data_IF_322094429022
#
_entry.id   IF_322094429022
#
_cell.length_a   1.000
_cell.length_b   1.000
_cell.length_c   1.000
_cell.angle_alpha   90.00
_cell.angle_beta   90.00
_cell.angle_gamma   90.00
#
_symmetry.space_group_name_H-M   'P 1'
#
loop_
_entity.id
_entity.type
_entity.pdbx_description
1 polymer ?
#
# COMPACT_ATOMS: atom_id res chain seq x y z
N UNK A 1 -13.06 -12.94 -15.89
CA UNK A 1 -15.15 -13.71 -16.03
C UNK A 1 -15.96 -13.64 -14.84
N UNK A 2 -16.73 -12.55 -15.15
CA UNK A 2 -17.56 -11.93 -14.08
C UNK A 2 -17.14 -11.33 -13.18
N UNK A 3 -16.85 -9.81 -12.53
CA UNK A 3 -16.72 -9.46 -11.27
C UNK A 3 -18.32 -9.59 -10.88
N UNK A 4 -18.71 -10.57 -9.73
CA UNK A 4 -19.62 -10.22 -8.75
C UNK A 4 -20.84 -8.99 -8.32
N UNK A 5 -20.22 -7.46 -9.17
CA UNK A 5 -20.99 -6.41 -8.80
C UNK A 5 -22.12 -6.60 -9.30
N UNK A 6 -22.88 -7.33 -9.71
CA UNK A 6 -24.84 -7.57 -10.41
C UNK A 6 -25.69 -7.01 -9.37
N UNK A 7 -25.71 -7.16 -8.52
CA UNK A 7 -26.22 -6.82 -7.13
C UNK A 7 -26.87 -5.16 -6.99
N UNK A 8 -25.61 -4.46 -7.11
CA UNK A 8 -25.54 -2.84 -6.90
C UNK A 8 -25.69 -2.10 -7.68
N UNK A 9 -26.00 -2.72 -9.30
CA UNK A 9 -26.53 -2.10 -10.54
C UNK A 9 -28.28 -2.79 -10.57
N UNK A 10 -28.65 -3.34 -10.04
CA UNK A 10 -30.37 -3.69 -9.76
C UNK A 10 -30.62 -2.70 -9.10
N UNK A 11 -29.72 -2.18 -7.55
CA UNK A 11 -30.63 -0.94 -6.85
C UNK A 11 -30.48 -0.49 -7.60
N UNK A 12 -29.08 0.23 -8.04
CA UNK A 12 -28.97 1.51 -9.01
C UNK A 12 -29.51 1.80 -10.11
N UNK A 13 -30.10 1.00 -11.06
CA UNK A 13 -31.41 0.88 -11.82
C UNK A 13 -32.80 1.04 -11.08
N UNK A 14 -33.01 0.81 -10.11
CA UNK A 14 -34.19 0.77 -9.15
C UNK A 14 -34.29 2.18 -9.15
N UNK A 15 -33.86 2.99 -8.78
CA UNK A 15 -33.78 4.41 -8.79
C UNK A 15 -34.54 5.26 -10.11
N UNK A 16 -34.46 4.53 -11.08
CA UNK A 16 -35.51 5.30 -12.21
C UNK A 16 -36.69 5.36 -11.71
N UNK A 17 -37.21 4.19 -11.06
CA UNK A 17 -38.65 4.22 -10.66
C UNK A 17 -39.09 5.35 -9.28
N UNK A 18 -38.03 5.53 -8.73
CA UNK A 18 -38.38 6.83 -7.66
C UNK A 18 -39.15 8.17 -8.10
N UNK A 19 -39.41 8.49 -9.04
CA UNK A 19 -39.82 9.64 -9.33
C UNK A 19 -41.40 9.46 -9.66
N UNK A 20 -41.44 8.37 -10.44
CA UNK A 20 -43.06 7.35 -10.44
C UNK A 20 -43.49 7.04 -9.38
N UNK A 21 -42.66 6.64 -8.56
CA UNK A 21 -43.48 5.95 -7.25
C UNK A 21 -43.78 6.71 -5.65
N UNK A 22 -42.83 8.18 -6.13
CA UNK A 22 -42.59 9.31 -5.02
C UNK A 22 -44.16 9.76 -4.62
N UNK A 23 -45.09 9.69 -5.64
CA UNK A 23 -46.39 10.41 -5.38
C UNK A 23 -47.61 9.71 -5.83
N UNK A 24 -47.07 8.38 -6.44
CA UNK A 24 -48.26 7.10 -6.62
C UNK A 24 -49.31 6.40 -4.83
N UNK A 25 -50.27 6.37 -5.78
CA UNK A 25 -51.29 5.58 -4.27
C UNK A 25 -50.45 3.75 -4.35
N UNK A 26 -50.42 3.84 -3.35
CA UNK A 26 -50.04 1.92 -3.00
C UNK A 26 -50.19 0.75 -4.23
N UNK A 27 -51.17 1.02 -4.89
CA UNK A 27 -51.38 0.19 -6.04
C UNK A 27 -50.53 0.58 -7.22
N UNK A 28 -50.25 1.73 -7.53
CA UNK A 28 -49.35 1.76 -8.72
C UNK A 28 -48.34 2.37 -8.43
N UNK A 29 -47.60 1.97 -6.89
CA UNK A 29 -46.86 1.86 -6.30
C UNK A 29 -46.08 0.52 -6.80
N UNK A 30 -46.45 -0.90 -6.36
CA UNK A 30 -46.65 -1.80 -6.28
C UNK A 30 -46.60 -2.19 -8.40
N UNK A 31 -47.11 -2.02 -9.02
CA UNK A 31 -47.28 -1.96 -10.28
C UNK A 31 -46.15 -1.58 -10.78
N UNK A 32 -45.67 -0.51 -10.72
CA UNK A 32 -44.26 0.44 -11.40
C UNK A 32 -42.83 -0.47 -10.70
N UNK A 33 -43.12 -1.13 -9.80
CA UNK A 33 -42.16 -1.72 -9.31
C UNK A 33 -42.24 -2.96 -9.90
N UNK A 34 -43.36 -3.88 -9.96
CA UNK A 34 -43.45 -5.26 -10.28
C UNK A 34 -42.94 -5.06 -12.11
N UNK A 35 -43.26 -4.13 -13.29
CA UNK A 35 -43.00 -4.02 -14.47
C UNK A 35 -41.66 -3.55 -14.22
N UNK A 36 -40.89 -2.90 -13.79
CA UNK A 36 -39.78 -2.41 -14.23
C UNK A 36 -39.17 -3.76 -13.64
N UNK A 37 -39.07 -4.33 -12.26
CA UNK A 37 -38.18 -5.99 -12.46
C UNK A 37 -38.83 -6.54 -12.98
N UNK A 38 -39.88 -6.51 -13.46
CA UNK A 38 -40.29 -7.98 -14.68
C UNK A 38 -39.63 -7.69 -16.23
N UNK A 39 -39.41 -6.12 -16.29
CA UNK A 39 -38.66 -5.59 -17.41
C UNK A 39 -36.95 -6.06 -17.51
N UNK A 40 -36.33 -5.47 -15.82
CA UNK A 40 -35.00 -5.66 -16.07
C UNK A 40 -34.86 -7.49 -16.00
N UNK A 41 -35.60 -8.56 -15.32
CA UNK A 41 -35.35 -9.16 -15.62
C UNK A 41 -35.47 -10.01 -16.91
N UNK A 42 -36.47 -10.17 -17.79
CA UNK A 42 -36.47 -10.61 -19.41
C UNK A 42 -35.39 -9.77 -19.87
N UNK A 43 -34.74 -8.25 -19.82
CA UNK A 43 -33.17 -7.82 -20.55
C UNK A 43 -32.15 -8.61 -19.55
N UNK A 44 -31.70 -8.96 -18.19
CA UNK A 44 -30.89 -9.90 -18.26
C UNK A 44 -31.03 -11.55 -18.32
N UNK A 45 -32.35 -12.11 -18.77
CA UNK A 45 -32.45 -13.40 -19.51
C UNK A 45 -31.63 -13.32 -20.63
N UNK A 46 -32.09 -12.22 -21.21
CA UNK A 46 -31.69 -12.38 -22.77
C UNK A 46 -30.46 -11.72 -23.05
N UNK A 47 -29.27 -10.91 -22.43
CA UNK A 47 -27.96 -10.80 -22.09
C UNK A 47 -27.34 -12.02 -21.81
N UNK A 48 -27.53 -12.88 -20.67
CA UNK A 48 -27.25 -13.86 -19.77
C UNK A 48 -26.80 -15.26 -20.86
N UNK A 49 -27.65 -15.20 -21.88
CA UNK A 49 -27.53 -15.97 -22.80
C UNK A 49 -26.31 -15.97 -23.84
N UNK A 50 -25.95 -14.64 -24.03
CA UNK A 50 -24.88 -13.80 -24.85
C UNK A 50 -24.07 -14.37 -23.85
N UNK A 51 -24.10 -13.37 -23.17
CA UNK A 51 -22.72 -13.41 -22.10
C UNK A 51 -22.03 -14.96 -21.89
N UNK A 52 -22.66 -15.93 -21.60
CA UNK A 52 -22.39 -17.21 -21.42
C UNK A 52 -22.07 -17.81 -22.49
N UNK A 53 -22.47 -17.61 -23.90
CA UNK A 53 -21.89 -17.88 -25.00
C UNK A 53 -20.51 -17.06 -25.53
N UNK A 54 -20.43 -15.92 -25.28
CA UNK A 54 -19.23 -15.54 -25.30
C UNK A 54 -18.30 -15.78 -24.67
N UNK A 55 -18.07 -16.11 -23.60
CA UNK A 55 -17.27 -16.71 -22.27
C UNK A 55 -17.43 -17.77 -22.93
N UNK A 56 -18.29 -18.59 -23.22
CA UNK A 56 -17.68 -20.13 -23.94
C UNK A 56 -16.51 -20.24 -25.13
N UNK A 57 -17.21 -19.35 -26.26
CA UNK A 57 -16.47 -19.07 -27.27
C UNK A 57 -14.93 -18.41 -26.85
N UNK A 58 -14.59 -17.56 -26.31
CA UNK A 58 -13.67 -16.85 -25.56
C UNK A 58 -12.62 -17.98 -25.07
N UNK A 59 -13.22 -18.77 -23.87
CA UNK A 59 -12.56 -20.00 -23.05
C UNK A 59 -12.16 -21.17 -24.31
N UNK A 60 -12.96 -21.51 -25.61
CA UNK A 60 -12.57 -22.21 -26.76
C UNK A 60 -11.27 -21.77 -27.22
N UNK A 61 -10.79 -20.22 -27.74
CA UNK A 61 -10.11 -19.97 -28.05
C UNK A 61 -8.91 -19.58 -27.02
N UNK A 62 -8.59 -19.22 -26.27
CA UNK A 62 -7.72 -19.00 -25.26
C UNK A 62 -7.13 -20.45 -25.15
N UNK A 63 -7.97 -21.68 -25.22
CA UNK A 63 -7.51 -23.07 -25.29
C UNK A 63 -6.93 -23.43 -26.39
N UNK A 64 -7.56 -23.16 -27.40
CA UNK A 64 -6.44 -23.40 -28.95
C UNK A 64 -5.95 -22.64 -29.29
N UNK A 65 -5.63 -21.85 -29.17
CA UNK A 65 -4.26 -20.78 -28.99
C UNK A 65 -3.34 -21.15 -28.30
N UNK A 66 -3.60 -21.10 -26.83
CA UNK A 66 -2.21 -21.60 -25.88
C UNK A 66 -1.74 -23.03 -25.79
N UNK A 67 -2.60 -23.94 -26.21
CA UNK A 67 -2.48 -25.37 -26.93
C UNK A 67 -1.42 -25.24 -28.19
N UNK A 68 -1.52 -24.29 -28.67
CA UNK A 68 -0.73 -24.26 -29.90
C UNK A 68 0.08 -24.14 -29.80
N UNK A 69 0.46 -22.71 -28.68
CA UNK A 69 1.92 -22.16 -28.07
C UNK A 69 2.90 -22.80 -27.19
N UNK A 70 2.03 -23.96 -26.79
CA UNK A 70 2.56 -24.96 -25.51
C UNK A 70 3.05 -26.45 -26.76
N UNK A 71 2.21 -26.64 -28.09
CA UNK A 71 2.86 -27.42 -28.69
C UNK A 71 4.16 -26.86 -29.17
N UNK A 72 4.04 -25.71 -29.64
CA UNK A 72 5.45 -25.23 -30.21
C UNK A 72 6.60 -24.96 -29.40
N UNK A 73 6.43 -24.89 -28.19
CA UNK A 73 6.95 -24.69 -27.36
C UNK A 73 7.92 -26.25 -26.87
N UNK A 74 7.25 -27.04 -26.54
CA UNK A 74 7.18 -28.72 -26.57
C UNK A 74 8.61 -28.76 -27.77
N UNK A 75 7.89 -28.80 -28.90
CA UNK A 75 8.76 -28.75 -29.81
C UNK A 75 10.08 -28.41 -30.24
N UNK A 76 10.25 -27.21 -29.26
CA UNK A 76 12.00 -26.79 -29.09
C UNK A 76 12.27 -27.08 -27.92
N UNK A 77 12.01 -28.00 -27.11
CA UNK A 77 12.68 -28.06 -25.62
C UNK A 77 11.85 -29.18 -25.42
N UNK A 78 11.97 -30.41 -26.17
CA UNK A 78 11.72 -31.60 -25.70
C UNK A 78 12.20 -32.48 -24.51
N UNK A 79 13.49 -32.38 -23.86
CA UNK A 79 13.71 -32.40 -22.63
C UNK A 79 13.22 -31.90 -21.36
N UNK A 80 12.20 -30.90 -21.55
CA UNK A 80 12.09 -29.61 -20.89
C UNK A 80 10.57 -30.36 -19.80
N UNK A 81 10.11 -30.57 -18.53
CA UNK A 81 9.47 -31.24 -18.14
C UNK A 81 8.76 -30.41 -17.49
N UNK A 82 7.79 -29.79 -18.69
CA UNK A 82 6.52 -28.82 -18.54
C UNK A 82 5.42 -29.43 -17.06
N UNK A 83 5.95 -29.01 -15.50
CA UNK A 83 5.05 -29.37 -14.93
C UNK A 83 4.49 -28.10 -13.67
N UNK A 84 3.64 -27.62 -14.83
CA UNK A 84 2.50 -26.87 -14.19
C UNK A 84 1.67 -26.57 -12.80
N UNK A 85 1.74 -28.08 -12.17
CA UNK A 85 0.89 -28.01 -11.03
C UNK A 85 2.03 -27.75 -10.17
N UNK A 86 3.09 -28.22 -10.48
CA UNK A 86 4.20 -28.04 -9.07
C UNK A 86 4.46 -26.57 -9.20
N UNK A 87 4.91 -25.83 -10.34
CA UNK A 87 5.22 -24.37 -10.56
C UNK A 87 3.95 -23.38 -9.89
N UNK A 88 2.98 -23.75 -9.76
CA UNK A 88 1.77 -23.23 -8.99
C UNK A 88 2.06 -23.33 -7.58
N UNK A 89 2.61 -24.48 -6.88
CA UNK A 89 2.88 -24.81 -5.65
C UNK A 89 3.58 -23.85 -5.13
N UNK A 90 4.75 -24.61 -5.80
CA UNK A 90 5.97 -23.36 -5.97
C UNK A 90 6.00 -21.94 -5.56
N UNK A 91 4.94 -21.38 -6.78
CA UNK A 91 4.55 -19.80 -6.92
C UNK A 91 4.04 -19.53 -5.60
N UNK A 92 2.82 -20.27 -5.39
CA UNK A 92 1.76 -19.84 -4.09
C UNK A 92 2.99 -19.97 -2.41
N UNK A 93 3.90 -21.05 -2.92
CA UNK A 93 5.00 -21.18 -1.01
C UNK A 93 5.97 -19.64 -1.69
N UNK A 94 6.24 -19.23 -3.11
CA UNK A 94 7.10 -17.98 -2.72
C UNK A 94 6.10 -17.03 -2.73
N UNK A 95 5.04 -16.50 -2.80
CA UNK A 95 4.49 -15.71 -2.64
C UNK A 95 3.84 -15.33 -0.67
N UNK A 96 3.43 -16.55 -0.40
CA UNK A 96 3.32 -16.40 0.84
C UNK A 96 4.52 -16.35 1.82
N UNK A 97 5.67 -16.63 1.21
CA UNK A 97 7.15 -16.47 1.93
C UNK A 97 7.02 -14.96 1.48
N UNK A 98 6.92 -14.09 0.48
CA UNK A 98 7.06 -12.86 0.13
C UNK A 98 6.45 -11.89 0.85
N UNK A 99 5.05 -12.27 1.56
CA UNK A 99 3.73 -11.76 2.30
C UNK A 99 4.79 -11.65 3.81
N UNK A 100 5.38 -12.54 4.66
CA UNK A 100 5.81 -12.32 5.78
C UNK A 100 7.34 -12.09 5.82
N UNK A 101 7.27 -10.74 5.52
CA UNK A 101 8.81 -10.08 6.14
C UNK A 101 9.47 -10.49 7.61
N UNK A 102 10.15 -11.37 7.55
CA UNK A 102 10.75 -11.78 9.30
C UNK A 102 10.71 -11.17 10.28
N UNK A 103 9.64 -11.66 11.77
CA UNK A 103 9.65 -10.55 12.85
C UNK A 103 10.71 -10.14 13.40
N UNK A 104 11.99 -10.43 13.07
CA UNK A 104 13.37 -9.91 13.89
C UNK A 104 13.74 -9.01 13.34
N UNK A 105 13.55 -8.96 11.74
CA UNK A 105 13.98 -7.55 10.58
C UNK A 105 13.13 -6.52 11.26
N UNK A 106 11.68 -6.98 10.93
CA UNK A 106 11.19 -5.99 11.66
C UNK A 106 11.65 -4.97 12.61
N UNK A 107 11.15 -5.56 13.60
CA UNK A 107 11.80 -5.22 15.02
C UNK A 107 13.10 -4.38 14.96
N UNK A 108 14.38 -4.78 14.20
CA UNK A 108 15.71 -4.29 14.31
C UNK A 108 15.06 -2.95 13.13
N UNK A 109 14.63 -2.84 12.43
CA UNK A 109 14.36 -1.61 11.33
C UNK A 109 13.28 -0.77 12.11
N UNK A 110 12.35 -0.99 13.31
CA UNK A 110 11.40 -0.15 14.63
C UNK A 110 12.55 0.37 15.08
N UNK A 111 13.35 -0.73 16.09
CA UNK A 111 14.95 -0.25 16.29
C UNK A 111 15.70 1.08 16.16
N UNK A 112 15.74 0.94 14.90
CA UNK A 112 16.96 1.99 14.17
C UNK A 112 16.40 3.12 13.94
N UNK A 113 14.77 2.87 13.88
CA UNK A 113 13.76 4.59 12.98
C UNK A 113 13.60 4.96 14.77
N UNK A 114 13.38 4.38 16.08
CA UNK A 114 13.16 5.04 16.89
C UNK A 114 14.81 5.18 17.99
N UNK A 115 15.50 4.92 17.07
CA UNK A 115 17.36 5.52 17.59
C UNK A 115 17.35 6.80 16.76
N UNK A 116 16.98 6.69 15.41
CA UNK A 116 17.04 8.23 14.94
C UNK A 116 16.02 8.96 14.92
N UNK A 117 14.71 8.67 15.84
CA UNK A 117 13.63 9.55 16.25
C UNK A 117 14.60 10.43 17.72
N UNK A 118 14.91 9.31 18.49
CA UNK A 118 15.26 9.85 20.00
C UNK A 118 16.96 11.06 19.62
N UNK A 119 17.50 10.60 18.66
CA UNK A 119 18.69 11.09 18.73
C UNK A 119 18.57 12.77 17.85
N UNK A 120 17.07 12.57 16.68
CA UNK A 120 16.59 13.73 16.63
C UNK A 120 15.78 14.90 17.52
N UNK A 121 15.30 14.25 18.29
CA UNK A 121 14.60 14.77 19.59
C UNK A 121 15.94 15.27 20.47
N UNK A 122 17.24 14.81 20.78
CA UNK A 122 17.96 15.16 21.62
C UNK A 122 18.65 16.28 20.86
N UNK A 123 18.63 16.59 19.65
CA UNK A 123 19.78 17.21 19.37
C UNK A 123 18.86 18.39 19.06
N UNK A 124 17.52 18.41 18.87
CA UNK A 124 16.37 19.79 19.07
C UNK A 124 16.66 20.23 20.55
N UNK A 125 16.59 19.44 21.35
CA UNK A 125 16.21 19.40 22.88
C UNK A 125 18.04 20.57 22.97
N UNK A 126 19.11 20.20 22.75
CA UNK A 126 20.01 20.76 22.70
C UNK A 126 20.34 22.24 22.17
N UNK A 127 19.89 22.37 20.57
CA UNK A 127 19.43 23.14 20.04
C UNK A 127 18.89 24.30 21.05
N UNK A 128 17.63 23.86 21.19
CA UNK A 128 16.65 24.76 21.93
C UNK A 128 17.30 25.02 23.92
N UNK A 129 18.30 24.60 23.98
CA UNK A 129 18.52 24.87 25.12
C UNK A 129 20.29 25.85 24.89
N UNK A 130 20.67 25.96 23.80
CA UNK A 130 22.02 27.01 23.32
C UNK A 130 21.33 28.42 22.96
N UNK A 131 20.32 28.40 22.15
CA UNK A 131 19.35 29.24 21.41
C UNK A 131 18.26 30.27 22.91
N UNK A 132 17.93 29.12 23.56
CA UNK A 132 17.17 29.88 24.88
C UNK A 132 17.52 30.67 25.63
N UNK A 133 18.88 31.61 25.58
CA UNK A 133 19.36 32.61 26.52
C UNK A 133 18.44 33.26 26.70
N UNK A 134 17.85 33.08 27.81
CA UNK A 134 16.96 34.57 28.25
C UNK A 134 17.55 36.26 28.67
N UNK A 135 17.81 36.54 27.64
CA UNK A 135 18.30 38.08 27.38
C UNK A 135 17.41 39.11 27.75
N UNK A 136 17.36 39.10 29.40
CA UNK A 136 15.90 40.61 29.43
C UNK A 136 16.82 41.48 29.22
N UNK A 137 15.79 42.76 28.37
CA UNK A 137 16.34 44.57 28.38
C UNK A 137 15.71 45.34 29.34
N UNK A 138 16.15 46.43 29.80
CA UNK A 138 15.39 47.52 30.01
C UNK A 138 14.01 47.15 30.10
N UNK A 139 13.54 47.39 28.98
CA UNK A 139 12.29 47.10 28.34
C UNK A 139 11.46 45.95 28.88
N UNK A 140 12.43 44.83 29.40
CA UNK A 140 11.53 43.79 30.07
C UNK A 140 11.25 43.98 31.52
N UNK A 141 11.52 45.10 32.08
CA UNK A 141 11.17 45.53 34.24
C UNK A 141 10.03 46.67 33.64
N UNK A 142 9.55 46.54 34.37
CA UNK A 142 8.35 47.10 35.14
C UNK A 142 8.93 48.38 36.25
N UNK A 143 9.10 49.60 35.98
CA UNK A 143 9.76 50.31 37.02
C UNK A 143 8.68 50.24 38.47
N UNK A 144 9.16 50.18 39.74
CA UNK A 144 8.60 49.44 40.82
C UNK A 144 7.70 48.34 40.79
N UNK A 145 7.55 47.07 39.94
CA UNK A 145 7.18 46.57 39.74
C UNK A 145 7.88 45.02 39.47
N UNK A 146 8.81 45.24 39.06
CA UNK A 146 9.46 43.97 38.85
C UNK A 146 9.30 43.06 37.24
N UNK A 147 9.82 41.88 36.77
CA UNK A 147 9.39 42.08 35.50
C UNK A 147 8.03 41.94 34.66
N UNK A 148 7.88 42.26 33.76
CA UNK A 148 6.71 42.46 33.06
C UNK A 148 6.42 41.69 32.80
N UNK A 149 4.30 41.63 33.03
CA UNK A 149 3.78 40.71 32.58
C UNK A 149 4.09 39.58 31.31
N UNK A 150 4.15 40.27 29.99
CA UNK A 150 4.40 39.80 28.79
C UNK A 150 5.72 39.15 29.12
N UNK A 151 7.24 39.50 29.53
CA UNK A 151 8.51 39.20 29.87
C UNK A 151 8.16 37.52 30.48
N UNK A 152 7.46 37.79 31.47
CA UNK A 152 6.77 37.07 32.75
C UNK A 152 6.33 35.43 32.14
N UNK A 153 5.12 35.60 30.94
CA UNK A 153 4.16 35.00 30.19
C UNK A 153 5.25 34.39 29.46
N UNK A 154 6.19 35.08 28.62
CA UNK A 154 7.08 34.44 27.66
C UNK A 154 8.48 33.35 28.41
N UNK A 155 8.54 33.61 29.67
CA UNK A 155 9.70 32.79 30.34
C UNK A 155 8.72 31.59 30.54
N UNK A 156 7.33 32.05 30.70
CA UNK A 156 6.48 30.20 31.42
C UNK A 156 6.36 29.44 30.06
N UNK A 157 6.20 30.23 29.15
CA UNK A 157 5.93 29.35 27.69
C UNK A 157 7.16 28.58 27.31
N UNK A 158 8.14 29.48 27.36
CA UNK A 158 9.54 28.81 27.40
C UNK A 158 10.01 27.83 28.43
N UNK A 159 10.04 27.63 29.45
CA UNK A 159 9.93 26.81 30.63
C UNK A 159 8.93 25.64 29.74
N UNK A 160 7.56 25.53 29.99
CA UNK A 160 6.76 24.99 29.56
C UNK A 160 6.75 24.09 28.35
N UNK A 161 7.40 24.66 27.30
CA UNK A 161 7.86 24.26 25.95
C UNK A 161 9.22 23.38 25.91
N UNK A 162 10.32 23.71 27.07
CA UNK A 162 11.18 22.81 27.10
C UNK A 162 11.57 21.58 28.29
N UNK A 163 10.24 21.76 28.78
CA UNK A 163 9.77 20.39 30.11
C UNK A 163 8.39 19.31 29.10
N UNK A 164 8.40 20.12 27.89
CA UNK A 164 7.45 19.41 26.69
C UNK A 164 8.38 18.58 25.88
N UNK A 165 9.71 19.07 25.47
CA UNK A 165 10.68 18.44 24.69
C UNK A 165 11.15 17.81 25.42
N UNK A 166 12.00 17.82 26.95
CA UNK A 166 12.59 16.68 27.71
C UNK A 166 11.11 15.57 28.34
N UNK A 167 9.97 15.63 28.05
CA UNK A 167 8.85 14.57 28.22
C UNK A 167 9.22 14.17 27.05
N UNK A 168 9.02 14.47 26.31
CA UNK A 168 9.21 13.87 24.35
C UNK A 168 10.35 12.79 24.30
N UNK A 169 11.49 13.41 25.01
CA UNK A 169 13.01 12.89 24.60
C UNK A 169 12.76 11.66 25.50
N UNK A 170 12.26 11.58 26.70
CA UNK A 170 11.44 10.66 27.72
C UNK A 170 10.59 9.41 27.30
N UNK A 171 9.60 9.60 27.00
CA UNK A 171 8.97 8.93 26.65
C UNK A 171 9.51 8.05 25.27
N UNK A 172 10.33 9.01 24.39
CA UNK A 172 10.87 8.29 23.38
C UNK A 172 12.26 7.42 23.63
N UNK A 173 12.67 7.22 24.75
CA UNK A 173 13.74 6.42 25.35
C UNK A 173 13.46 5.62 25.97
N UNK A 174 11.87 5.27 26.71
CA UNK A 174 11.33 4.46 27.46
C UNK A 174 11.03 3.36 26.00
N UNK A 175 10.35 3.91 24.41
CA UNK A 175 10.48 2.89 23.58
C UNK A 175 11.31 2.07 23.06
N UNK A 176 12.70 3.47 22.89
CA UNK A 176 13.83 2.27 22.84
C UNK A 176 14.30 1.31 23.56
N UNK A 177 14.31 1.68 25.23
CA UNK A 177 14.34 0.52 25.80
C UNK A 177 13.66 -0.52 25.99
N UNK A 178 12.21 -0.68 25.76
CA UNK A 178 11.26 -1.58 25.26
C UNK A 178 11.76 -2.48 23.96
N UNK A 179 12.00 -1.90 23.15
CA UNK A 179 12.89 -2.48 21.93
C UNK A 179 13.71 -3.01 22.52
N UNK A 180 14.44 -2.34 22.90
CA UNK A 180 15.92 -3.26 23.66
C UNK A 180 15.75 -5.05 24.46
N UNK A 181 14.82 -4.60 25.49
CA UNK A 181 14.77 -5.85 25.97
C UNK A 181 13.77 -6.57 24.91
N UNK A 182 12.92 -6.56 24.17
CA UNK A 182 12.62 -7.33 22.99
C UNK A 182 13.42 -8.24 21.87
N UNK A 183 14.51 -7.42 21.93
CA UNK A 183 15.75 -7.62 21.35
C UNK A 183 16.95 -8.23 21.78
N UNK A 184 16.72 -8.68 23.28
CA UNK A 184 17.84 -9.03 24.41
C UNK A 184 19.54 -8.05 24.21
N UNK A 185 19.24 -6.85 23.63
CA UNK A 185 20.13 -5.92 23.57
C UNK A 185 20.63 -5.30 24.87
N UNK A 186 21.98 -5.64 25.48
CA UNK A 186 22.03 -5.09 26.77
C UNK A 186 21.99 -3.60 26.43
N UNK A 187 21.68 -2.70 27.54
CA UNK A 187 21.72 -1.50 27.85
C UNK A 187 23.38 -0.51 27.60
N UNK A 188 24.46 -1.38 28.16
CA UNK A 188 25.56 -1.04 28.08
C UNK A 188 25.78 -1.57 26.41
N UNK A 189 25.15 -1.69 25.47
CA UNK A 189 25.73 -2.25 24.13
C UNK A 189 24.68 -1.92 22.91
N UNK A 190 24.08 -0.89 23.55
CA UNK A 190 23.68 0.27 22.65
C UNK A 190 23.53 0.42 21.24
N UNK A 191 22.71 0.37 20.47
CA UNK A 191 23.03 0.86 18.72
C UNK A 191 24.07 1.85 19.18
N UNK A 192 25.14 2.19 18.30
CA UNK A 192 25.70 3.53 17.97
C UNK A 192 25.69 3.99 16.48
N UNK A 193 25.68 4.63 15.78
CA UNK A 193 26.04 5.23 14.75
C UNK A 193 26.86 4.43 14.15
N UNK A 194 28.68 4.63 14.40
CA UNK A 194 29.26 3.71 13.97
C UNK A 194 29.28 2.16 14.02
N UNK A 195 28.31 1.61 14.68
CA UNK A 195 28.26 0.48 14.55
C UNK A 195 28.08 -0.32 13.14
N UNK A 196 28.24 -1.56 12.83
CA UNK A 196 28.04 -2.25 11.56
C UNK A 196 26.52 -2.43 11.98
N UNK A 197 26.21 -3.32 12.61
CA UNK A 197 24.68 -3.52 12.55
C UNK A 197 23.50 -2.57 12.43
N UNK A 198 23.97 -0.91 12.97
CA UNK A 198 23.26 -0.19 12.81
C UNK A 198 23.21 0.75 11.14
N UNK A 199 24.08 0.31 10.64
CA UNK A 199 24.99 0.43 9.56
C UNK A 199 23.71 0.05 8.61
N UNK A 200 23.80 -0.99 8.76
CA UNK A 200 23.25 -1.99 7.92
C UNK A 200 22.05 -1.76 8.07
N UNK A 201 21.12 -2.09 9.02
CA UNK A 201 19.82 -2.22 9.20
C UNK A 201 19.08 -0.70 8.84
N UNK A 202 20.15 0.02 9.20
CA UNK A 202 19.94 1.30 8.22
C UNK A 202 19.24 1.60 6.87
N UNK A 203 20.84 1.35 6.28
CA UNK A 203 20.60 0.55 4.56
C UNK A 203 19.38 -0.25 4.22
N UNK A 204 19.09 -1.46 5.25
CA UNK A 204 17.85 -1.99 4.98
C UNK A 204 16.80 -0.76 5.51
N UNK A 205 16.52 -0.36 6.04
CA UNK A 205 15.01 0.44 6.20
C UNK A 205 14.91 1.12 4.97
N UNK A 206 15.77 1.93 4.68
CA UNK A 206 16.04 2.91 3.30
C UNK A 206 15.03 1.95 1.87
N UNK A 207 16.38 0.91 1.70
CA UNK A 207 15.88 0.17 0.48
C UNK A 207 14.43 -0.47 0.86
N UNK A 208 13.93 -0.69 1.54
CA UNK A 208 12.80 -1.25 2.24
C UNK A 208 11.31 -0.39 2.08
N UNK A 209 11.51 0.66 2.96
CA UNK A 209 11.02 2.36 2.58
C UNK A 209 11.05 2.24 0.76
N UNK A 210 11.51 2.59 0.00
CA UNK A 210 12.03 2.13 -1.49
C UNK A 210 10.50 1.97 -1.89
N UNK A 211 11.26 0.32 -1.84
CA UNK A 211 10.23 -0.63 -2.70
C UNK A 211 8.97 -0.75 -2.01
N UNK A 212 8.45 -0.19 -0.86
CA UNK A 212 6.76 -0.26 -0.69
C UNK A 212 6.28 1.20 -0.91
N UNK A 213 7.39 2.05 -1.53
CA UNK A 213 6.89 3.14 -2.01
C UNK A 213 6.30 2.66 -3.56
N UNK A 214 7.62 2.12 -4.18
CA UNK A 214 7.25 1.66 -5.45
C UNK A 214 6.10 0.86 -5.80
N UNK A 215 5.58 -0.22 -4.65
CA UNK A 215 4.79 -0.96 -4.50
C UNK A 215 3.82 -0.27 -4.36
N UNK A 216 3.39 0.91 -3.26
CA UNK A 216 2.12 1.51 -3.37
C UNK A 216 1.94 2.40 -4.78
N UNK A 217 2.98 2.78 -5.28
CA UNK A 217 2.72 3.06 -6.84
C UNK A 217 2.29 2.26 -7.81
N UNK A 218 2.84 1.16 -7.91
CA UNK A 218 2.30 0.39 -8.61
C UNK A 218 0.85 0.12 -7.95
N UNK A 219 0.28 0.01 -7.31
CA UNK A 219 -1.13 -0.40 -6.85
C UNK A 219 -1.89 0.33 -7.17
N UNK A 220 -1.70 1.74 -7.05
CA UNK A 220 -2.08 3.32 -7.21
C UNK A 220 -2.06 3.25 -9.12
N UNK A 221 -1.54 2.77 -9.49
CA UNK A 221 -1.68 3.22 -11.17
C UNK A 221 -2.39 1.85 -11.39
N UNK A 222 -2.78 0.28 -11.05
CA UNK A 222 -3.43 -0.52 -11.48
C UNK A 222 -4.77 -0.45 -11.14
N UNK A 223 -4.80 0.49 -9.97
CA UNK A 223 -6.44 1.08 -9.66
C UNK A 223 -6.23 2.00 -10.18
N UNK A 224 -5.86 2.91 -11.01
CA UNK A 224 -6.40 4.16 -11.88
C UNK A 224 -6.58 3.47 -12.86
N UNK A 225 -6.22 2.53 -13.78
CA UNK A 225 -5.92 1.93 -15.05
C UNK A 225 -7.49 1.07 -14.80
N UNK A 226 -7.27 0.43 -13.46
CA UNK A 226 -9.19 -0.23 -13.72
C UNK A 226 -10.30 0.71 -13.74
N UNK A 227 -10.27 1.91 -12.63
CA UNK A 227 -11.11 2.84 -12.90
C UNK A 227 -11.08 4.21 -14.43
N UNK A 228 -10.28 4.08 -15.15
CA UNK A 228 -10.20 4.31 -16.33
C UNK A 228 -11.25 3.56 -17.24
N UNK A 229 -10.61 2.44 -17.14
CA UNK A 229 -11.46 1.17 -17.72
C UNK A 229 -13.15 0.95 -17.69
N UNK A 230 -13.49 1.06 -16.63
CA UNK A 230 -14.75 1.16 -15.81
C UNK A 230 -15.62 2.19 -16.65
N UNK A 231 -14.70 3.77 -16.36
CA UNK A 231 -15.55 4.89 -16.73
C UNK A 231 -15.86 4.84 -18.50
N UNK A 232 -14.51 4.15 -19.61
CA UNK A 232 -14.52 4.28 -20.50
C UNK A 232 -15.34 3.12 -21.01
N UNK A 233 -15.95 1.71 -20.28
CA UNK A 233 -17.14 1.47 -20.17
C UNK A 233 -18.50 1.32 -20.25
N UNK A 234 -18.58 2.59 -19.45
CA UNK A 234 -19.69 3.28 -18.69
C UNK A 234 -20.17 4.52 -19.98
N UNK A 235 -19.73 4.70 -20.57
CA UNK A 235 -19.20 5.79 -21.84
C UNK A 235 -19.46 5.10 -23.00
N UNK A 236 -19.67 3.99 -22.99
CA UNK A 236 -19.74 3.37 -24.66
C UNK A 236 -21.28 3.29 -24.69
N UNK A 237 -21.75 4.14 -24.53
CA UNK A 237 -23.19 4.41 -25.22
C UNK A 237 -23.68 4.91 -26.35
N UNK A 238 -21.83 4.95 -27.04
CA UNK A 238 -21.97 5.35 -28.89
C UNK A 238 -21.77 4.21 -30.06
N UNK A 239 -22.98 4.18 -30.50
CA UNK A 239 -22.30 2.55 -31.56
C UNK A 239 -21.29 3.62 -32.27
N UNK A 240 -19.68 2.84 -32.93
CA UNK A 240 -19.15 3.17 -33.91
C UNK A 240 -18.50 1.62 -34.34
N UNK A 241 -18.91 0.63 -34.89
CA UNK A 241 -17.74 -0.35 -35.69
C UNK A 241 -16.29 0.55 -35.57
N UNK A 242 -15.63 0.23 -35.16
CA UNK A 242 -14.12 0.05 -35.19
C UNK A 242 -13.30 -0.32 -34.42
N UNK A 243 -12.29 -1.63 -35.41
CA UNK A 243 -11.17 -2.62 -34.83
C UNK A 243 -9.95 -1.68 -34.25
N UNK A 244 -10.03 -2.15 -32.72
CA UNK A 244 -8.72 -1.79 -32.16
C UNK A 244 -8.13 -3.02 -31.45
N UNK A 245 -6.97 -2.96 -32.38
CA UNK A 245 -5.98 -3.78 -31.90
C UNK A 245 -5.40 -3.42 -30.66
N UNK A 246 -5.17 -4.09 -29.81
CA UNK A 246 -4.00 -3.56 -28.49
C UNK A 246 -3.22 -3.85 -28.97
N UNK A 247 -1.80 -3.34 -29.09
CA UNK A 247 -0.11 -3.13 -29.18
C UNK A 247 0.11 -4.53 -27.97
N UNK A 248 0.51 -5.48 -28.13
CA UNK A 248 1.02 -6.44 -27.50
C UNK A 248 2.82 -6.25 -26.78
N UNK A 249 3.23 -4.88 -26.37
CA UNK A 249 4.20 -4.52 -25.42
C UNK A 249 4.55 -4.32 -24.34
N UNK A 250 4.33 -4.68 -23.24
CA UNK A 250 5.47 -4.24 -21.73
C UNK A 250 5.60 -5.86 -20.66
N UNK A 251 6.10 -6.63 -20.93
CA UNK A 251 6.54 -7.22 -20.03
C UNK A 251 8.05 -8.09 -20.45
N UNK A 252 8.52 -7.19 -20.70
CA UNK A 252 10.15 -8.30 -20.40
C UNK A 252 11.16 -6.98 -19.86
N UNK A 253 11.35 -6.61 -18.65
CA UNK A 253 12.10 -6.14 -18.04
C UNK A 253 13.24 -7.22 -17.10
N UNK A 254 14.33 -6.98 -17.19
CA UNK A 254 15.31 -7.84 -17.12
C UNK A 254 15.29 -8.67 -15.92
N UNK A 255 15.52 -9.91 -16.00
CA UNK A 255 15.62 -11.24 -14.62
C UNK A 255 17.12 -10.54 -14.19
N UNK A 256 16.93 -10.01 -13.11
CA UNK A 256 17.80 -9.64 -12.45
C UNK A 256 19.04 -10.87 -11.80
N UNK A 257 20.36 -10.58 -12.65
CA UNK A 257 21.05 -11.66 -12.67
C UNK A 257 21.42 -12.61 -11.12
N UNK A 258 21.76 -14.14 -11.72
CA UNK A 258 22.24 -15.05 -10.66
C UNK A 258 23.38 -14.44 -10.01
N UNK A 259 23.62 -14.68 -8.44
CA UNK A 259 24.71 -13.96 -8.10
C UNK A 259 25.71 -15.36 -7.52
N UNK A 260 26.53 -16.09 -8.01
CA UNK A 260 27.78 -17.20 -7.49
C UNK A 260 27.76 -17.29 -6.54
N UNK A 261 27.21 -17.70 -5.25
CA UNK A 261 28.04 -18.22 -3.96
C UNK A 261 29.14 -19.23 -4.21
N UNK A 262 30.62 -18.45 -4.77
CA UNK A 262 31.74 -19.07 -4.61
C UNK A 262 32.09 -18.54 -2.92
N UNK A 263 32.14 -20.11 -2.25
CA UNK A 263 32.78 -20.76 -1.13
C UNK A 263 33.75 -21.34 -0.68
N UNK A 264 34.92 -21.60 -1.03
CA UNK A 264 35.70 -22.34 -0.82
C UNK A 264 36.03 -22.59 1.02
N UNK A 265 35.68 -23.70 1.65
CA UNK A 265 36.38 -23.96 2.98
C UNK A 265 37.23 -25.79 2.70
N UNK A 266 38.76 -24.97 2.28
CA UNK A 266 39.47 -26.20 2.26
C UNK A 266 39.97 -26.65 4.10
N UNK A 267 39.93 -28.11 4.42
CA UNK A 267 40.42 -28.59 5.63
C UNK A 267 41.47 -27.83 5.79
N UNK A 268 42.40 -28.45 7.12
CA UNK A 268 42.99 -29.74 7.41
C UNK A 268 42.29 -30.48 8.03
#
# INVERSE_FOLDING_TARGET
LEDFETCERVFSSSNATAALIRHASHFHYVQYLELHFSQWDADKYAELSRFLLNNYRQALKLISTNTAELDAYRALHPNENLDFGSWAAEELAYLKAIESEPKQDTLRVMYVEELEKLAKLESALQSSRDDNFLSYNQLSFTPGSGLSHVASTATKRSHAARRAAERRVRSQQDRVEDLEEQLGIEPTRRWTSDQREYVEMREYSRHRQFIRAVEELENLVVQRLFELSKANLASTGAVTSSVNKFPKLLFDGPRLCEMPLKGTTSSP
#
